data_IF_508737698783
#
_entry.id   IF_508737698783
#
_cell.length_a   1.000
_cell.length_b   1.000
_cell.length_c   1.000
_cell.angle_alpha   90.00
_cell.angle_beta   90.00
_cell.angle_gamma   90.00
#
_symmetry.space_group_name_H-M   'P 1'
#
loop_
_entity.id
_entity.type
_entity.pdbx_description
1 polymer ?
#
# COMPACT_ATOMS: atom_id res chain seq x y z
N UNK A 1 21.51 16.39 18.76
CA UNK A 1 20.36 16.18 19.40
C UNK A 1 19.35 15.23 18.81
N UNK A 2 18.85 13.98 18.64
CA UNK A 2 18.36 13.51 17.82
C UNK A 2 16.29 13.54 18.40
N UNK A 3 15.75 14.16 17.63
CA UNK A 3 14.54 14.44 17.43
C UNK A 3 13.78 13.12 17.34
N UNK A 4 13.30 12.65 18.57
CA UNK A 4 12.21 11.65 18.48
C UNK A 4 11.01 12.28 18.20
N UNK A 5 10.84 12.23 16.95
CA UNK A 5 9.07 12.03 16.33
C UNK A 5 8.27 11.20 16.97
N UNK A 6 7.08 11.70 17.71
CA UNK A 6 6.34 11.01 18.20
C UNK A 6 5.90 9.95 16.81
N UNK A 7 5.75 8.38 17.55
CA UNK A 7 5.09 7.10 16.52
C UNK A 7 3.96 7.43 16.23
N UNK A 8 3.33 7.79 15.40
CA UNK A 8 2.31 8.02 14.70
C UNK A 8 2.16 6.62 14.34
N UNK A 9 1.26 5.51 15.07
CA UNK A 9 1.02 4.11 14.18
C UNK A 9 -0.59 4.24 13.29
N UNK A 10 0.12 5.33 12.32
CA UNK A 10 -1.83 5.10 11.74
C UNK A 10 -1.68 3.74 10.88
N UNK A 11 -2.74 2.69 11.19
CA UNK A 11 -3.22 1.79 10.59
C UNK A 11 -4.47 2.29 9.68
N UNK A 12 -4.09 1.75 8.00
CA UNK A 12 -5.91 2.04 7.56
C UNK A 12 -6.61 1.33 8.25
N UNK A 13 -7.89 2.00 8.21
CA UNK A 13 -8.71 2.14 8.60
C UNK A 13 -9.73 0.75 7.67
N UNK A 14 -10.84 -0.11 8.32
CA UNK A 14 -11.89 -0.66 7.08
C UNK A 14 -12.05 0.16 6.33
N UNK A 15 -12.32 -0.15 4.55
CA UNK A 15 -12.33 0.58 3.85
C UNK A 15 -11.68 1.52 2.59
N UNK A 16 -10.38 1.41 3.76
CA UNK A 16 -9.00 2.41 2.85
C UNK A 16 -8.55 0.96 1.80
N UNK A 17 -7.60 2.02 1.29
CA UNK A 17 -7.04 0.95 0.26
C UNK A 17 -5.59 1.36 0.20
N UNK A 18 -4.90 0.12 0.11
CA UNK A 18 -3.74 -0.08 -0.09
C UNK A 18 -2.93 -0.55 -1.32
N UNK A 19 -2.66 0.40 -2.40
CA UNK A 19 -1.50 -0.64 -3.20
C UNK A 19 -0.21 -0.83 -2.76
N UNK A 20 0.33 -1.58 -3.27
CA UNK A 20 1.58 -2.33 -2.90
C UNK A 20 2.15 -3.21 -4.32
N UNK A 21 3.43 -3.25 -4.22
CA UNK A 21 4.26 -4.04 -5.06
C UNK A 21 4.21 -5.73 -4.55
N UNK A 22 4.38 -6.49 -5.57
CA UNK A 22 3.85 -7.83 -5.51
C UNK A 22 4.79 -8.58 -6.47
N UNK A 23 5.50 -9.11 -5.16
CA UNK A 23 6.25 -9.22 -3.71
C UNK A 23 6.46 -7.67 -3.33
N UNK A 24 6.32 -7.88 -2.18
CA UNK A 24 7.01 -6.22 -1.50
C UNK A 24 7.34 -6.75 -0.02
N UNK A 25 7.96 -5.75 0.19
CA UNK A 25 9.47 -5.88 1.23
C UNK A 25 8.54 -5.58 2.22
N UNK A 26 7.85 -4.18 2.08
CA UNK A 26 7.43 -3.51 3.09
C UNK A 26 5.74 -3.73 4.10
N UNK A 27 5.35 -3.92 2.59
CA UNK A 27 4.00 -5.18 2.86
C UNK A 27 4.46 -6.38 3.00
N UNK A 28 4.48 -6.90 3.37
CA UNK A 28 3.88 -8.43 3.06
C UNK A 28 3.27 -9.08 2.85
N UNK A 29 3.23 -10.23 2.27
CA UNK A 29 1.82 -11.36 1.69
C UNK A 29 1.24 -11.46 3.15
N UNK A 30 1.66 -11.89 4.31
CA UNK A 30 1.00 -12.20 5.44
C UNK A 30 0.10 -10.76 6.09
N UNK A 31 1.31 -9.30 5.88
CA UNK A 31 0.61 -8.18 5.97
C UNK A 31 -0.79 -7.67 5.07
N UNK A 32 -0.60 -8.07 3.90
CA UNK A 32 -1.70 -8.05 2.81
C UNK A 32 -3.05 -8.29 3.41
N UNK A 33 -2.75 -9.88 3.49
CA UNK A 33 -4.00 -10.78 4.57
C UNK A 33 -4.07 -10.10 5.77
N UNK A 34 -3.33 -9.88 6.84
CA UNK A 34 -3.94 -9.17 7.77
C UNK A 34 -5.15 -7.93 7.44
N UNK A 35 -4.43 -7.14 6.43
CA UNK A 35 -5.05 -5.50 6.09
C UNK A 35 -6.29 -6.09 5.58
N UNK A 36 -6.16 -6.98 4.51
CA UNK A 36 -7.64 -8.05 3.49
C UNK A 36 -8.59 -8.03 5.11
N UNK A 37 -8.11 -9.05 5.76
CA UNK A 37 -9.02 -9.56 7.08
C UNK A 37 -10.01 -8.53 7.47
N UNK A 38 -9.23 -7.02 7.94
CA UNK A 38 -9.51 -6.04 8.58
C UNK A 38 -10.23 -5.23 7.62
N UNK A 39 -10.85 -5.39 6.40
CA UNK A 39 -12.06 -4.36 5.49
C UNK A 39 -10.61 -3.82 4.90
N UNK A 40 -9.64 -3.61 4.65
CA UNK A 40 -8.69 -2.65 3.88
C UNK A 40 -8.78 -3.68 2.80
N UNK A 41 -9.41 -2.79 1.20
CA UNK A 41 -9.00 -3.46 -0.05
C UNK A 41 -7.18 -3.21 -0.63
N UNK A 42 -6.70 -4.59 -0.41
CA UNK A 42 -5.35 -4.40 -0.58
C UNK A 42 -5.49 -4.60 -2.28
N UNK A 43 -4.52 -3.91 -2.68
CA UNK A 43 -4.11 -3.97 -4.45
C UNK A 43 -2.79 -4.61 -5.31
N UNK A 44 -2.36 -5.50 -5.28
CA UNK A 44 -1.30 -5.93 -5.71
C UNK A 44 -0.91 -5.49 -6.79
N UNK A 45 0.64 -4.70 -6.96
CA UNK A 45 1.30 -4.58 -8.68
C UNK A 45 2.63 -5.20 -9.17
N UNK A 46 2.41 -6.49 -9.68
CA UNK A 46 3.50 -7.59 -10.11
C UNK A 46 4.70 -6.56 -10.65
N UNK A 47 5.54 -7.11 -10.03
CA UNK A 47 6.85 -6.64 -10.49
C UNK A 47 7.08 -5.30 -10.18
N UNK A 48 6.03 -4.27 -9.59
CA UNK A 48 6.71 -3.17 -8.85
C UNK A 48 7.94 -3.00 -8.00
N UNK A 49 8.43 -1.92 -7.97
CA UNK A 49 9.44 -1.28 -7.11
C UNK A 49 8.23 -0.86 -6.18
N UNK A 50 9.67 -0.28 -4.51
CA UNK A 50 8.70 -0.07 -3.51
C UNK A 50 8.17 1.15 -3.72
N UNK A 51 8.34 2.33 -4.32
CA UNK A 51 7.52 3.48 -4.92
C UNK A 51 6.91 3.30 -6.11
N UNK A 52 5.91 2.52 -5.92
CA UNK A 52 5.04 1.71 -7.09
C UNK A 52 4.71 2.95 -7.94
N UNK A 53 4.35 3.65 -7.10
CA UNK A 53 3.91 4.99 -8.58
C UNK A 53 5.02 5.33 -9.57
N UNK A 54 6.48 5.39 -9.02
CA UNK A 54 7.60 5.43 -9.57
C UNK A 54 7.69 4.91 -10.99
N UNK A 55 7.97 3.74 -10.45
CA UNK A 55 8.48 2.29 -11.43
C UNK A 55 6.84 1.67 -12.27
N UNK A 56 5.68 2.23 -12.03
CA UNK A 56 4.95 1.50 -13.04
C UNK A 56 3.37 2.44 -12.85
N UNK A 57 3.82 3.64 -13.69
CA UNK A 57 2.92 4.89 -13.20
C UNK A 57 1.38 4.17 -13.36
N UNK A 58 1.23 3.72 -14.85
CA UNK A 58 0.30 3.43 -15.41
C UNK A 58 -0.31 2.51 -14.92
N UNK A 59 0.24 1.52 -14.01
CA UNK A 59 -0.87 0.22 -13.57
C UNK A 59 -1.20 0.73 -11.82
N UNK A 60 -0.33 2.21 -11.21
CA UNK A 60 -0.81 2.48 -10.42
C UNK A 60 -2.07 3.40 -10.50
N UNK A 61 -2.42 4.16 -11.53
CA UNK A 61 -3.39 4.74 -11.50
C UNK A 61 -4.62 3.76 -11.96
N UNK A 62 -4.66 3.16 -12.44
CA UNK A 62 -5.24 2.32 -13.37
C UNK A 62 -5.90 0.97 -11.53
N UNK A 63 -4.98 0.95 -10.62
CA UNK A 63 -5.12 0.32 -9.98
C UNK A 63 -6.20 0.88 -8.65
N UNK A 64 -6.30 2.29 -9.42
CA UNK A 64 -7.07 3.32 -8.15
C UNK A 64 -7.67 4.30 -9.09
N UNK A 65 -8.92 3.67 -9.54
CA UNK A 65 -10.11 4.54 -10.10
C UNK A 65 -10.16 5.45 -9.36
N UNK A 66 -10.63 5.43 -8.15
CA UNK A 66 -11.52 6.44 -7.17
C UNK A 66 -10.94 7.65 -7.22
N UNK A 67 -9.51 7.73 -7.38
CA UNK A 67 -8.43 9.22 -7.40
C UNK A 67 -8.02 9.11 -8.92
N UNK A 68 -8.04 8.70 -9.86
CA UNK A 68 -7.87 8.76 -11.12
C UNK A 68 -8.59 8.20 -12.31
N UNK A 69 -10.06 8.25 -12.10
CA UNK A 69 -11.05 7.93 -13.17
C UNK A 69 -11.88 8.77 -13.04
#
# INVERSE_FOLDING_TARGET
ALAAVPTYAWAPEPGSIVVRADPSRFVSAEEAARLAASGVDVRGIPGAAHSVWYSHLDAFTAALPEAFG
#
